data_IF_897248026402
#
_entry.id   IF_897248026402
#
_cell.length_a   1.000
_cell.length_b   1.000
_cell.length_c   1.000
_cell.angle_alpha   90.00
_cell.angle_beta   90.00
_cell.angle_gamma   90.00
#
_symmetry.space_group_name_H-M   'P 1'
#
loop_
_entity.id
_entity.type
_entity.pdbx_description
1 polymer ?
#
# COMPACT_ATOMS: atom_id res chain seq x y z
N UNK A 1 -6.01 16.36 -4.98
CA UNK A 1 -5.86 15.21 -4.55
C UNK A 1 -5.74 14.34 -5.61
N UNK A 2 -5.14 12.91 -5.99
CA UNK A 2 -5.39 12.73 -7.03
C UNK A 2 -6.38 11.28 -6.32
N UNK A 3 -7.51 10.70 -6.82
CA UNK A 3 -8.13 9.95 -5.86
C UNK A 3 -7.64 8.65 -5.61
N UNK A 4 -6.50 8.30 -5.91
CA UNK A 4 -5.33 7.33 -5.84
C UNK A 4 -5.14 7.49 -3.76
N UNK A 5 -4.42 8.73 -4.05
CA UNK A 5 -4.19 9.46 -2.61
C UNK A 5 -5.65 9.42 -1.41
N UNK A 6 -6.62 9.11 -1.52
CA UNK A 6 -7.51 9.28 -0.65
C UNK A 6 -8.11 8.24 -0.34
N UNK A 7 -7.59 7.10 -1.35
CA UNK A 7 -8.32 5.53 -1.29
C UNK A 7 -6.55 5.18 -0.56
N UNK A 8 -5.86 5.71 -0.48
CA UNK A 8 -4.50 5.11 0.22
C UNK A 8 -4.45 5.48 1.63
N UNK A 9 -4.95 6.76 1.73
CA UNK A 9 -4.89 7.32 3.05
C UNK A 9 -6.03 6.63 3.88
N UNK A 10 -7.40 6.21 3.63
CA UNK A 10 -8.28 5.83 4.27
C UNK A 10 -7.69 4.34 4.53
N UNK A 11 -6.78 3.85 3.80
CA UNK A 11 -5.67 2.57 4.57
C UNK A 11 -5.20 2.83 5.70
N UNK A 12 -4.41 4.03 5.45
CA UNK A 12 -3.77 4.53 6.68
C UNK A 12 -4.61 4.93 7.65
N UNK A 13 -5.56 5.06 7.77
CA UNK A 13 -6.69 5.94 8.93
C UNK A 13 -6.62 4.16 9.84
N UNK A 14 -6.87 3.11 9.30
CA UNK A 14 -7.02 1.89 9.71
C UNK A 14 -6.72 1.58 10.46
N UNK A 15 -7.26 1.30 12.12
CA UNK A 15 -6.84 1.06 13.44
C UNK A 15 -5.73 -0.26 13.44
N UNK A 16 -6.31 -1.22 12.18
CA UNK A 16 -5.42 -2.68 12.20
C UNK A 16 -3.97 -2.46 11.53
N UNK A 17 -3.41 -1.02 11.12
CA UNK A 17 -2.15 -0.44 11.30
C UNK A 17 -1.06 -0.43 12.50
N UNK A 18 -1.77 0.49 13.79
CA UNK A 18 -1.52 0.67 14.57
C UNK A 18 -1.64 -0.69 15.85
N UNK A 19 -3.03 -1.42 15.55
CA UNK A 19 -3.24 -2.61 16.51
C UNK A 19 -2.41 -3.65 16.04
N UNK A 20 -2.34 -4.21 15.19
CA UNK A 20 -2.01 -5.44 14.93
C UNK A 20 0.02 -5.48 14.42
N UNK A 21 -0.08 -4.37 13.58
CA UNK A 21 1.35 -4.13 13.06
C UNK A 21 2.34 -3.50 14.03
N UNK A 22 1.74 -2.48 15.00
CA UNK A 22 2.35 -1.95 16.06
C UNK A 22 2.50 -0.33 15.64
N UNK A 23 2.24 -0.37 14.23
CA UNK A 23 2.96 0.89 13.33
C UNK A 23 2.81 2.03 14.20
N UNK A 24 3.20 3.04 14.51
CA UNK A 24 2.91 4.61 15.00
C UNK A 24 1.79 5.26 14.11
N UNK A 25 1.22 5.73 13.85
CA UNK A 25 0.75 6.86 13.56
C UNK A 25 1.25 7.84 12.62
N UNK A 26 2.83 8.73 13.47
CA UNK A 26 3.44 9.46 12.88
C UNK A 26 3.90 8.65 11.90
N UNK A 27 4.23 6.94 11.80
CA UNK A 27 5.32 6.69 10.81
C UNK A 27 4.59 6.37 9.30
N UNK A 28 3.52 6.45 9.61
CA UNK A 28 2.45 6.03 8.75
C UNK A 28 2.76 7.66 7.33
N UNK A 29 2.37 7.23 5.94
CA UNK A 29 2.33 7.88 5.01
C UNK A 29 0.98 8.48 4.84
N UNK A 30 1.12 9.90 4.65
CA UNK A 30 0.14 10.60 3.82
C UNK A 30 -0.08 11.24 2.42
N UNK A 31 0.64 10.03 1.79
CA UNK A 31 0.57 10.55 0.36
C UNK A 31 0.82 8.90 -0.56
N UNK A 32 0.51 8.57 -1.49
CA UNK A 32 0.76 7.36 -1.89
C UNK A 32 2.30 6.79 -2.73
N UNK A 33 2.73 8.81 -2.95
CA UNK A 33 4.35 8.05 -3.06
C UNK A 33 5.11 8.20 -1.72
N UNK A 34 4.65 8.62 -0.67
CA UNK A 34 5.23 8.36 0.75
C UNK A 34 4.79 6.67 1.05
N UNK A 35 4.54 6.04 0.58
CA UNK A 35 3.78 4.65 0.77
C UNK A 35 4.81 3.77 -0.33
N UNK A 36 4.58 3.72 -1.66
CA UNK A 36 5.29 3.62 -2.18
C UNK A 36 7.43 3.26 -1.81
N UNK A 37 7.41 4.73 -1.26
CA UNK A 37 9.04 4.50 -0.86
C UNK A 37 9.15 4.68 0.91
N UNK A 38 8.24 3.70 1.34
CA UNK A 38 7.98 3.56 2.59
C UNK A 38 8.97 1.92 2.83
N UNK A 39 9.74 2.02 4.04
CA UNK A 39 10.59 0.52 4.59
C UNK A 39 9.78 -0.22 5.42
N UNK A 40 8.41 0.00 5.34
CA UNK A 40 8.06 -0.62 5.94
C UNK A 40 7.11 -1.42 4.82
N UNK A 41 6.94 -3.13 5.13
CA UNK A 41 6.72 -4.04 3.80
C UNK A 41 4.81 -3.85 3.63
N UNK A 42 4.54 -3.74 5.14
CA UNK A 42 2.99 -3.55 4.77
C UNK A 42 2.30 -2.35 3.85
N UNK A 43 2.77 -1.49 4.52
CA UNK A 43 2.40 0.18 4.05
C UNK A 43 3.08 -0.02 2.17
N UNK A 44 4.26 -0.51 2.19
CA UNK A 44 4.55 -0.06 0.63
C UNK A 44 3.66 -1.44 -0.13
N UNK A 45 3.46 -1.91 0.39
CA UNK A 45 2.01 -3.67 -0.16
C UNK A 45 0.98 -2.61 -0.39
N UNK A 46 0.34 -2.23 0.76
CA UNK A 46 -0.85 -0.80 0.34
C UNK A 46 -0.45 -0.42 -1.01
N UNK A 47 0.89 0.24 -1.04
CA UNK A 47 0.82 1.56 -1.95
C UNK A 47 0.53 0.78 -3.42
N UNK A 48 1.46 -0.56 -3.34
CA UNK A 48 2.04 -1.09 -4.49
C UNK A 48 0.16 -1.48 -5.05
N UNK A 49 -0.94 -1.77 -4.00
CA UNK A 49 -2.35 -2.06 -4.56
C UNK A 49 -2.73 -0.78 -5.29
N UNK A 50 -3.01 0.02 -4.42
CA UNK A 50 -3.72 1.36 -4.64
C UNK A 50 -3.17 1.80 -6.02
N UNK A 51 -2.09 1.84 -6.11
CA UNK A 51 -1.10 2.36 -7.38
C UNK A 51 -1.62 1.67 -8.63
N UNK A 52 -1.96 0.16 -8.13
CA UNK A 52 -2.66 -0.72 -9.32
C UNK A 52 -3.80 -0.92 -9.87
N UNK A 53 -5.06 -0.06 -8.85
CA UNK A 53 -6.27 -0.29 -8.67
C UNK A 53 -6.61 1.02 -9.96
N UNK A 54 -6.03 1.60 -10.65
CA UNK A 54 -6.52 2.79 -11.11
C UNK A 54 -5.27 2.99 -12.64
N UNK A 55 -4.78 1.35 -12.93
CA UNK A 55 -3.89 1.35 -13.92
C UNK A 55 -5.23 1.31 -15.50
N UNK A 56 -4.66 1.35 -16.69
CA UNK A 56 -5.47 1.56 -17.52
C UNK A 56 -5.43 0.49 -18.02
N UNK A 57 -5.63 -0.60 -17.45
CA UNK A 57 -5.16 -2.02 -18.17
C UNK A 57 -5.50 -2.61 -16.36
N UNK A 58 -7.37 -3.18 -17.06
CA UNK A 58 -7.75 -3.68 -15.29
C UNK A 58 -7.28 -4.99 -14.82
N UNK A 59 -6.08 -4.64 -13.92
CA UNK A 59 -5.41 -5.84 -12.98
C UNK A 59 -6.50 -6.65 -12.42
N UNK A 60 -6.35 -7.73 -13.50
CA UNK A 60 -6.92 -8.98 -12.83
C UNK A 60 -6.00 -9.38 -11.37
N UNK A 61 -6.90 -10.38 -10.45
CA UNK A 61 -6.62 -10.48 -8.63
C UNK A 61 -5.56 -11.50 -8.89
N UNK A 62 -5.18 -11.65 -9.97
CA UNK A 62 -4.22 -12.93 -10.16
C UNK A 62 -3.07 -12.21 -10.30
N UNK A 63 -2.89 -11.34 -11.07
CA UNK A 63 -1.63 -10.19 -11.61
C UNK A 63 -1.55 -9.29 -10.24
N UNK A 64 -2.56 -8.90 -9.82
CA UNK A 64 -2.24 -8.07 -8.60
C UNK A 64 -1.24 -9.08 -7.53
N UNK A 65 -2.47 -10.16 -7.00
CA UNK A 65 -1.26 -10.90 -6.09
C UNK A 65 -0.02 -11.17 -6.56
N UNK A 66 0.31 -10.90 -8.01
CA UNK A 66 1.15 -11.50 -8.62
C UNK A 66 2.84 -10.49 -8.03
N UNK A 67 2.21 -9.20 -7.90
CA UNK A 67 2.87 -8.08 -7.86
C UNK A 67 3.30 -8.13 -6.14
N UNK A 68 2.39 -8.27 -5.57
CA UNK A 68 2.37 -7.98 -3.82
C UNK A 68 3.10 -9.48 -3.67
N UNK A 69 3.48 -10.44 -4.18
CA UNK A 69 3.74 -11.58 -3.58
C UNK A 69 4.83 -11.43 -3.78
N UNK A 70 5.43 -11.09 -5.24
CA UNK A 70 7.05 -11.01 -5.65
C UNK A 70 7.65 -9.64 -4.97
N UNK A 71 6.96 -8.53 -4.62
CA UNK A 71 7.65 -8.13 -3.45
C UNK A 71 7.64 -8.40 -2.14
N UNK A 72 6.61 -9.18 -1.74
CA UNK A 72 7.06 -9.46 -0.45
C UNK A 72 8.27 -10.68 -0.26
N UNK A 73 8.56 -11.19 -1.81
CA UNK A 73 9.57 -12.21 -1.26
C UNK A 73 10.74 -11.55 -1.93
N UNK A 74 10.57 -10.36 -3.20
CA UNK A 74 12.33 -10.31 -2.93
C UNK A 74 12.46 -9.12 -1.90
N UNK A 75 12.02 -9.31 -0.84
CA UNK A 75 12.67 -8.22 0.59
C UNK A 75 13.86 -9.71 1.37
N UNK A 76 13.45 -10.86 0.71
CA UNK A 76 14.68 -12.01 1.59
C UNK A 76 15.80 -12.08 1.23
#
# INVERSE_FOLDING_TARGET
MARKDEIFKNFMEHESLTEKYGIPQAELPTSLAAGLNSEIPVIKSIALIVQSLESTTAMNDTSLRGVVTSYLNSAI
#
